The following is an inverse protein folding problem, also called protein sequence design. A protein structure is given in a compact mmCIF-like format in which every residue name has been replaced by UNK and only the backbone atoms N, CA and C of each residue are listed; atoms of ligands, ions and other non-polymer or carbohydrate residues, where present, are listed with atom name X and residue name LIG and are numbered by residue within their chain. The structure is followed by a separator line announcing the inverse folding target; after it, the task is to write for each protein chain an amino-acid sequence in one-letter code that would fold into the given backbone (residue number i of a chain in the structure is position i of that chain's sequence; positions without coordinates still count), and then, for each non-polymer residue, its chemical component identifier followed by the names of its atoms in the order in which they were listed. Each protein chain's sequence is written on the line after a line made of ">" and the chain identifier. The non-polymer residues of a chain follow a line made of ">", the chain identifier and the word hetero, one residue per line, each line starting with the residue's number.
data_IF_877403448727
#
_entry.id   IF_877403448727
#
_cell.length_a   1.000
_cell.length_b   1.000
_cell.length_c   1.000
_cell.angle_alpha   90.00
_cell.angle_beta   90.00
_cell.angle_gamma   90.00
#
_symmetry.space_group_name_H-M   'P 1'
#
loop_
_entity.id
_entity.type
_entity.pdbx_description
1 polymer ?
#
# COMPACT_ATOMS: atom_id res chain seq x y z
N UNK A 1 12.68 7.08 5.88
CA UNK A 1 12.43 8.38 5.75
C UNK A 1 11.21 7.91 4.70
N UNK A 2 10.29 8.75 5.02
CA UNK A 2 8.84 9.02 3.99
C UNK A 2 9.47 9.65 2.86
N UNK A 3 8.64 9.24 1.78
CA UNK A 3 9.10 9.85 0.47
C UNK A 3 7.48 9.73 -0.40
N UNK A 4 7.54 10.60 -0.99
CA UNK A 4 5.73 10.66 -1.78
C UNK A 4 5.93 9.50 -2.52
N UNK A 5 5.08 8.85 -2.59
CA UNK A 5 4.11 7.67 -3.37
C UNK A 5 3.99 7.94 -4.80
N UNK A 6 3.93 8.95 -5.36
CA UNK A 6 3.84 9.22 -6.67
C UNK A 6 5.18 9.34 -7.62
N UNK A 7 5.97 9.94 -6.83
CA UNK A 7 7.63 10.53 -7.97
C UNK A 7 8.68 9.93 -7.27
N UNK A 8 8.26 9.44 -5.41
CA UNK A 8 9.73 8.97 -4.93
C UNK A 8 10.38 9.95 -4.47
N UNK A 9 10.42 11.55 -4.24
CA UNK A 9 10.82 12.54 -3.92
C UNK A 9 11.29 12.17 -1.99
N UNK A 10 11.89 12.41 -1.59
CA UNK A 10 12.14 12.78 -0.25
C UNK A 10 11.98 14.17 0.10
N UNK A 11 11.83 15.23 -0.42
CA UNK A 11 12.02 16.42 -0.66
C UNK A 11 9.79 16.33 0.04
N UNK A 12 9.59 16.39 0.86
CA UNK A 12 8.38 16.46 1.93
C UNK A 12 8.01 16.93 2.54
N UNK A 13 7.00 17.57 3.42
CA UNK A 13 6.34 18.82 4.10
C UNK A 13 5.09 17.31 4.76
N UNK A 14 5.42 17.84 6.09
CA UNK A 14 3.68 17.84 6.72
C UNK A 14 3.22 18.55 6.89
N UNK A 15 1.75 18.19 6.52
CA UNK A 15 0.67 19.07 6.59
C UNK A 15 0.06 19.56 7.97
N UNK A 16 0.42 20.58 8.42
CA UNK A 16 -0.18 20.86 9.94
C UNK A 16 -1.73 22.09 9.03
N UNK A 17 -2.78 21.20 9.92
CA UNK A 17 -4.39 21.92 9.96
C UNK A 17 -4.22 22.68 11.29
N UNK A 18 -5.11 23.64 11.44
CA UNK A 18 -6.04 24.33 12.47
C UNK A 18 -5.54 25.46 12.10
N UNK A 19 -5.55 26.26 13.41
CA UNK A 19 -5.01 27.39 14.21
C UNK A 19 -3.59 27.27 14.99
N UNK A 20 -2.67 26.61 14.35
CA UNK A 20 -1.25 26.53 15.00
C UNK A 20 -1.21 28.13 15.37
N UNK A 21 0.11 27.86 16.70
CA UNK A 21 0.43 29.02 17.33
C UNK A 21 1.89 29.14 16.27
N UNK A 22 1.79 30.83 15.68
CA UNK A 22 2.64 31.01 15.22
C UNK A 22 4.01 31.28 15.13
N UNK A 23 4.89 30.84 16.02
CA UNK A 23 5.80 30.73 16.49
C UNK A 23 6.94 30.32 15.60
N UNK A 24 8.50 31.64 16.02
CA UNK A 24 9.61 31.45 15.25
C UNK A 24 10.12 30.06 14.49
N UNK A 25 9.72 28.65 15.76
CA UNK A 25 10.15 27.64 15.31
C UNK A 25 9.23 27.25 14.08
N UNK A 26 7.80 27.32 13.85
CA UNK A 26 7.27 27.34 13.27
C UNK A 26 7.83 27.52 12.03
N UNK A 27 7.77 29.03 12.09
CA UNK A 27 8.27 30.08 10.77
C UNK A 27 9.47 29.65 10.10
N UNK A 28 10.39 28.98 10.96
CA UNK A 28 11.66 28.19 10.46
C UNK A 28 11.42 26.83 9.54
N UNK A 29 10.69 26.03 9.76
CA UNK A 29 10.08 24.72 9.50
C UNK A 29 9.37 25.11 8.12
N UNK A 30 8.27 26.22 7.98
CA UNK A 30 7.66 26.72 6.76
C UNK A 30 9.05 27.06 6.10
N UNK A 31 9.85 27.64 6.22
CA UNK A 31 11.22 28.27 5.18
C UNK A 31 12.06 27.39 4.67
N UNK A 32 11.84 26.39 5.59
CA UNK A 32 12.97 24.86 5.30
C UNK A 32 12.10 24.11 4.53
N UNK A 33 10.61 24.49 4.36
CA UNK A 33 9.60 23.47 3.17
C UNK A 33 9.54 21.93 3.80
N UNK A 34 9.78 21.66 5.61
CA UNK A 34 9.23 20.78 6.21
C UNK A 34 8.05 20.99 6.74
N UNK A 35 7.44 22.07 6.39
CA UNK A 35 5.63 21.80 7.11
C UNK A 35 5.33 23.07 5.59
N UNK A 36 3.79 22.52 5.69
CA UNK A 36 3.05 23.58 4.71
C UNK A 36 1.64 23.47 5.88
N UNK A 37 0.65 24.46 5.50
CA UNK A 37 -0.18 25.02 6.12
C UNK A 37 -1.10 24.02 4.98
N UNK A 38 -2.41 23.44 5.73
CA UNK A 38 -3.11 22.56 5.19
C UNK A 38 -5.05 23.34 5.27
N UNK A 39 -4.57 24.49 5.92
CA UNK A 39 -5.99 25.25 6.25
C UNK A 39 -6.32 25.16 7.92
N UNK A 40 -7.63 25.52 7.85
CA UNK A 40 -8.04 25.79 9.66
C UNK A 40 -9.07 25.01 9.91
N UNK A 41 -9.92 24.08 8.26
CA UNK A 41 -10.82 23.48 8.94
C UNK A 41 -10.27 21.81 8.86
N UNK A 42 -10.65 21.04 9.91
CA UNK A 42 -10.15 20.00 10.34
C UNK A 42 -11.61 18.89 10.00
N UNK A 43 -11.41 18.15 9.04
CA UNK A 43 -12.70 17.58 8.61
C UNK A 43 -11.82 15.92 8.84
N UNK A 44 -13.14 15.15 9.84
CA UNK A 44 -13.38 14.31 10.88
C UNK A 44 -14.09 13.11 9.90
N UNK A 45 -14.26 11.50 10.09
CA UNK A 45 -15.48 10.67 9.73
C UNK A 45 -15.35 9.59 10.89
N UNK A 46 -16.76 9.90 11.89
CA UNK A 46 -16.75 8.59 12.46
C UNK A 46 -16.46 7.39 11.80
N UNK A 47 -15.68 6.40 12.53
CA UNK A 47 -14.94 5.25 11.76
C UNK A 47 -15.27 4.03 13.03
N UNK A 48 -16.45 3.14 13.03
CA UNK A 48 -16.49 2.20 14.42
C UNK A 48 -16.58 3.10 15.34
N UNK A 49 -17.15 4.23 15.99
CA UNK A 49 -16.98 5.12 17.16
C UNK A 49 -15.48 5.74 17.19
N UNK A 50 -15.45 6.09 16.37
CA UNK A 50 -14.19 6.69 16.43
C UNK A 50 -13.83 7.99 15.56
N UNK A 51 -13.54 9.35 15.80
CA UNK A 51 -13.48 10.28 14.68
C UNK A 51 -11.51 10.13 14.40
N UNK A 52 -11.79 10.01 13.11
CA UNK A 52 -10.64 10.06 12.69
C UNK A 52 -10.55 10.97 11.79
N UNK A 53 -9.34 11.57 11.68
CA UNK A 53 -8.75 12.99 10.77
C UNK A 53 -9.08 12.24 9.14
N UNK A 54 -9.87 12.96 8.19
CA UNK A 54 -9.69 12.44 6.94
C UNK A 54 -8.76 13.20 5.63
N UNK A 55 -7.98 13.89 6.39
CA UNK A 55 -7.19 14.81 5.01
C UNK A 55 -5.85 14.22 5.16
N UNK A 56 -5.24 14.46 3.97
CA UNK A 56 -4.02 14.37 3.54
C UNK A 56 -3.14 14.62 5.08
N UNK A 57 -1.91 14.03 5.41
CA UNK A 57 -0.95 14.50 6.47
C UNK A 57 0.06 15.06 5.88
N UNK A 58 0.42 14.55 4.84
CA UNK A 58 1.98 15.17 3.95
C UNK A 58 1.59 15.75 2.80
N UNK A 59 2.76 16.64 2.50
CA UNK A 59 2.74 17.15 1.17
C UNK A 59 3.80 16.76 0.30
N UNK A 60 4.20 17.14 -1.14
CA UNK A 60 5.20 16.57 -1.88
C UNK A 60 5.50 18.05 -2.12
N UNK A 61 6.62 18.58 -2.17
CA UNK A 61 7.91 19.96 -2.23
C UNK A 61 7.86 19.66 -3.89
N UNK A 62 8.04 18.37 -4.36
CA UNK A 62 8.62 18.62 -6.10
C UNK A 62 7.54 18.25 -6.70
N UNK A 63 6.48 17.43 -7.22
CA UNK A 63 5.32 17.24 -7.36
C UNK A 63 3.91 18.08 -7.08
N UNK A 64 3.94 18.52 -5.76
CA UNK A 64 3.27 19.44 -5.54
C UNK A 64 1.68 18.58 -5.08
N UNK A 65 1.86 17.14 -5.06
CA UNK A 65 0.70 16.01 -4.45
C UNK A 65 0.45 16.27 -3.19
N UNK A 66 -0.07 15.87 -2.56
CA UNK A 66 -0.58 15.59 -1.03
C UNK A 66 -0.80 14.56 -1.22
N UNK A 67 -0.80 13.83 -0.07
CA UNK A 67 -0.27 11.99 0.07
C UNK A 67 -0.90 11.75 1.44
N UNK A 68 -1.03 10.46 2.15
CA UNK A 68 -1.11 9.98 3.53
C UNK A 68 -2.06 10.73 3.58
N UNK A 69 -3.25 10.28 2.97
CA UNK A 69 -4.97 10.39 3.51
C UNK A 69 -5.21 8.64 4.48
N UNK A 70 -5.86 9.02 5.52
CA UNK A 70 -6.76 7.55 5.70
C UNK A 70 -7.44 6.35 4.85
N UNK A 71 -6.32 5.38 4.75
CA UNK A 71 -7.71 4.22 3.48
C UNK A 71 -9.06 4.20 4.13
N UNK A 72 -9.57 5.38 3.80
CA UNK A 72 -11.42 5.40 4.39
C UNK A 72 -12.07 5.59 2.81
N UNK A 73 -13.20 4.60 2.75
CA UNK A 73 -14.27 4.25 2.01
C UNK A 73 -15.32 5.50 2.42
N UNK A 74 -15.64 6.55 1.98
CA UNK A 74 -17.16 6.99 2.21
C UNK A 74 -18.36 6.84 1.29
N UNK A 75 -19.66 6.05 1.60
CA UNK A 75 -20.28 5.53 0.59
C UNK A 75 -20.87 6.64 0.31
N UNK A 76 -21.02 7.51 -0.99
CA UNK A 76 -22.11 8.53 -1.30
C UNK A 76 -23.20 8.21 -1.24
N UNK A 77 -23.67 6.86 -1.15
CA UNK A 77 -25.29 6.27 -1.08
C UNK A 77 -25.70 6.29 0.12
N UNK A 78 -25.03 5.52 0.86
CA UNK A 78 -25.02 5.27 2.06
C UNK A 78 -25.16 6.30 3.72
N UNK A 79 -23.85 7.08 3.15
CA UNK A 79 -23.47 7.76 4.12
C UNK A 79 -22.43 6.77 4.90
N UNK A 80 -22.02 5.49 4.68
CA UNK A 80 -21.18 4.79 5.42
C UNK A 80 -19.74 5.55 5.54
N UNK A 81 -18.86 5.04 6.29
CA UNK A 81 -17.55 5.27 6.65
C UNK A 81 -17.01 4.10 6.56
N UNK A 82 -16.23 3.59 5.55
CA UNK A 82 -15.58 1.99 5.81
C UNK A 82 -13.63 1.87 5.78
N UNK A 83 -12.86 1.55 6.80
CA UNK A 83 -11.86 0.91 6.48
C UNK A 83 -11.22 0.37 5.84
N UNK A 84 -10.32 0.87 4.61
CA UNK A 84 -9.98 0.17 3.71
C UNK A 84 -9.48 -1.67 4.52
N UNK A 85 -8.48 -1.54 5.45
CA UNK A 85 -7.80 -2.26 6.39
C UNK A 85 -9.11 -3.35 6.83
N UNK A 86 -10.10 -3.02 7.04
CA UNK A 86 -11.05 -4.12 7.74
C UNK A 86 -11.94 -4.94 7.01
N UNK A 87 -12.18 -3.91 5.63
CA UNK A 87 -12.53 -4.96 4.26
C UNK A 87 -11.87 -5.48 3.74
N UNK A 88 -10.58 -5.46 3.29
CA UNK A 88 -9.63 -6.37 2.42
C UNK A 88 -10.26 -7.69 2.61
N UNK A 89 -10.21 -8.61 1.69
CA UNK A 89 -10.61 -10.01 1.59
C UNK A 89 -9.77 -10.82 1.04
N UNK A 90 -9.04 -9.82 0.20
CA UNK A 90 -7.74 -10.81 -0.74
C UNK A 90 -6.82 -10.17 -1.27
N UNK A 91 -5.60 -10.73 -1.39
CA UNK A 91 -4.10 -9.90 -1.75
C UNK A 91 -3.67 -10.79 -2.65
N UNK A 92 -3.67 -10.38 -4.01
CA UNK A 92 -3.03 -11.04 -5.38
C UNK A 92 -1.27 -10.52 -5.68
N UNK A 93 -0.23 -10.73 -5.66
CA UNK A 93 1.00 -9.94 -5.96
C UNK A 93 1.48 -11.06 -7.05
N UNK A 94 1.97 -10.77 -8.33
CA UNK A 94 2.55 -11.24 -8.93
C UNK A 94 3.32 -10.70 -9.66
N UNK A 95 4.81 -11.13 -10.11
CA UNK A 95 6.03 -10.26 -10.65
C UNK A 95 7.11 -11.57 -11.07
N UNK A 96 7.06 -10.55 -12.07
CA UNK A 96 8.17 -11.91 -13.24
C UNK A 96 8.34 -11.16 -14.60
N UNK A 97 9.03 -12.19 -15.03
CA UNK A 97 9.13 -11.78 -17.08
C UNK A 97 8.18 -11.95 -17.62
N UNK A 98 8.20 -11.18 -19.00
CA UNK A 98 6.93 -11.68 -19.61
C UNK A 98 7.33 -13.02 -20.48
N UNK A 99 8.10 -13.39 -20.71
CA UNK A 99 8.34 -14.69 -21.17
C UNK A 99 9.11 -16.04 -20.30
N UNK A 100 9.50 -15.19 -19.35
CA UNK A 100 10.70 -16.51 -17.97
C UNK A 100 9.32 -16.95 -16.97
N UNK A 101 8.28 -16.19 -16.84
CA UNK A 101 7.28 -16.20 -15.58
C UNK A 101 7.76 -15.62 -14.36
N UNK A 102 6.92 -15.74 -13.01
CA UNK A 102 6.99 -14.72 -12.19
C UNK A 102 6.30 -15.76 -10.60
N UNK A 103 6.83 -14.92 -9.73
CA UNK A 103 6.73 -15.20 -8.34
C UNK A 103 5.00 -14.73 -8.08
N UNK A 104 4.18 -15.81 -7.56
CA UNK A 104 2.72 -15.44 -7.21
C UNK A 104 2.81 -15.84 -5.60
N UNK A 105 1.95 -14.47 -5.14
CA UNK A 105 1.66 -14.91 -4.25
C UNK A 105 0.40 -14.29 -3.64
N UNK A 106 -0.99 -15.15 -3.35
CA UNK A 106 -2.32 -15.23 -3.21
C UNK A 106 -2.50 -14.54 -2.03
N UNK A 107 -3.10 -14.25 -1.00
CA UNK A 107 -3.27 -14.15 0.73
C UNK A 107 -4.75 -13.84 0.54
N UNK A 108 -5.34 -14.62 1.48
CA UNK A 108 -7.14 -14.38 1.06
C UNK A 108 -7.80 -15.13 3.07
N UNK A 109 -8.25 -13.91 3.35
CA UNK A 109 -8.55 -13.84 4.51
C UNK A 109 -9.62 -15.10 4.75
N UNK A 110 -9.58 -15.65 5.66
CA UNK A 110 -10.16 -16.22 6.59
C UNK A 110 -10.53 -15.75 8.50
N UNK A 111 -11.66 -16.94 8.97
CA UNK A 111 -11.79 -16.86 10.66
C UNK A 111 -10.70 -16.74 11.29
N UNK A 112 -9.98 -17.28 10.79
CA UNK A 112 -8.77 -17.39 11.78
C UNK A 112 -7.56 -16.67 11.54
N UNK A 113 -7.64 -15.88 10.43
CA UNK A 113 -6.47 -14.61 9.58
C UNK A 113 -6.10 -14.56 8.36
N UNK A 114 -5.45 -15.65 7.73
CA UNK A 114 -5.94 -15.79 6.31
C UNK A 114 -5.08 -17.08 5.78
N UNK A 115 -5.04 -17.49 4.38
CA UNK A 115 -4.70 -18.09 4.08
C UNK A 115 -3.74 -18.17 2.94
N UNK A 116 -2.36 -18.14 2.72
CA UNK A 116 -1.29 -17.73 1.79
C UNK A 116 -1.07 -18.86 0.90
N UNK A 117 -1.03 -18.35 -0.42
CA UNK A 117 -1.06 -19.57 -1.44
C UNK A 117 0.10 -18.59 -2.05
N UNK A 118 1.51 -19.21 -2.42
CA UNK A 118 2.71 -18.97 -3.37
C UNK A 118 3.09 -19.90 -4.15
N UNK A 119 2.88 -19.29 -5.19
CA UNK A 119 3.26 -20.43 -6.66
C UNK A 119 4.15 -19.42 -7.77
N UNK A 120 4.50 -20.16 -8.92
CA UNK A 120 5.22 -19.38 -9.85
C UNK A 120 4.66 -20.33 -11.47
N UNK A 121 4.90 -19.31 -12.36
CA UNK A 121 4.24 -19.18 -13.57
C UNK A 121 4.90 -18.48 -14.69
N UNK A 122 4.92 -19.26 -15.86
CA UNK A 122 4.20 -20.40 -16.33
C UNK A 122 5.46 -21.23 -16.70
N UNK A 123 5.52 -22.69 -16.20
CA UNK A 123 5.79 -23.68 -16.50
C UNK A 123 5.10 -24.90 -15.74
N UNK A 124 5.46 -26.13 -16.39
CA UNK A 124 4.40 -27.26 -16.25
C UNK A 124 4.18 -27.56 -15.18
N UNK A 125 4.52 -26.93 -14.21
CA UNK A 125 4.55 -27.70 -12.70
C UNK A 125 3.97 -26.76 -12.04
N UNK A 126 2.57 -26.76 -11.45
CA UNK A 126 1.97 -26.06 -10.57
C UNK A 126 2.25 -27.12 -9.26
N UNK A 127 3.47 -26.40 -8.75
CA UNK A 127 4.38 -26.15 -7.28
C UNK A 127 3.55 -24.98 -6.44
N UNK A 128 2.20 -25.47 -5.97
CA UNK A 128 1.60 -24.47 -4.81
C UNK A 128 1.90 -24.71 -3.22
N UNK A 129 2.69 -23.81 -2.50
CA UNK A 129 2.25 -24.27 -0.99
C UNK A 129 1.55 -23.32 -0.24
N UNK A 130 0.69 -24.19 0.19
CA UNK A 130 -0.33 -23.16 1.07
C UNK A 130 -0.16 -23.31 2.81
N UNK A 131 -0.14 -21.67 3.33
CA UNK A 131 0.26 -21.68 4.70
C UNK A 131 -0.92 -20.66 5.43
N UNK A 132 -1.45 -21.18 6.45
CA UNK A 132 -2.23 -20.18 7.10
C UNK A 132 -1.19 -19.60 8.10
N UNK A 133 -1.89 -17.97 8.00
CA UNK A 133 -1.11 -17.04 8.45
C UNK A 133 -1.93 -16.92 9.93
N UNK A 134 -1.53 -16.11 11.03
CA UNK A 134 -2.63 -16.23 11.97
C UNK A 134 -2.99 -14.31 11.70
N UNK A 135 -4.19 -14.22 12.37
CA UNK A 135 -4.84 -12.69 12.23
C UNK A 135 -3.90 -11.39 12.50
N UNK A 136 -2.78 -11.52 13.89
CA UNK A 136 -1.82 -10.54 13.86
C UNK A 136 -1.11 -10.16 12.52
N UNK A 137 -0.43 -11.72 12.13
CA UNK A 137 0.00 -11.45 10.24
C UNK A 137 -0.71 -10.73 9.27
N UNK A 138 -1.82 -11.11 9.50
CA UNK A 138 -2.41 -10.58 7.95
C UNK A 138 -2.56 -9.27 8.17
N UNK A 139 -3.23 -8.78 9.70
CA UNK A 139 -3.43 -7.45 10.01
C UNK A 139 -1.86 -6.71 9.85
N UNK A 140 -0.70 -7.11 10.64
CA UNK A 140 0.66 -6.72 10.07
C UNK A 140 0.66 -6.19 8.61
N UNK A 141 0.42 -7.30 7.61
CA UNK A 141 0.44 -7.06 6.00
C UNK A 141 -0.36 -5.64 5.36
N UNK A 142 -2.08 -6.23 6.13
CA UNK A 142 -2.28 -4.87 5.48
C UNK A 142 -1.64 -3.37 6.06
N UNK A 143 -1.77 -3.06 7.47
CA UNK A 143 -0.72 -1.92 7.84
C UNK A 143 -0.04 -1.51 7.15
N UNK A 144 1.03 -2.35 6.46
CA UNK A 144 2.38 -1.92 6.05
C UNK A 144 1.49 -1.58 4.85
N UNK A 145 0.83 -2.11 4.23
CA UNK A 145 0.18 -1.49 2.13
C UNK A 145 -0.46 -0.24 2.57
N UNK A 146 -1.04 -0.22 3.72
CA UNK A 146 -1.86 1.32 4.08
C UNK A 146 -1.35 2.11 4.45
N UNK A 147 -0.32 1.79 5.70
CA UNK A 147 0.30 2.83 6.21
C UNK A 147 1.43 3.51 6.03
N UNK A 148 2.62 2.07 5.69
CA UNK A 148 3.97 2.43 5.78
C UNK A 148 3.79 2.92 4.11
N UNK A 149 3.06 1.88 2.85
CA UNK A 149 3.38 2.25 1.94
C UNK A 149 2.64 3.00 0.88
N UNK A 150 1.63 3.58 1.71
CA UNK A 150 0.89 4.93 1.20
C UNK A 150 0.22 4.07 -0.10
N UNK A 151 -0.60 2.73 -0.35
CA UNK A 151 -0.72 2.10 -1.49
C UNK A 151 -2.26 2.78 -1.75
N UNK A 152 -3.17 3.51 -0.87
CA UNK A 152 -4.24 4.24 -1.53
C UNK A 152 -4.05 5.48 -2.71
N UNK A 153 -3.14 6.10 -1.94
CA UNK A 153 -2.03 7.61 -2.91
C UNK A 153 -1.29 6.83 -4.01
N UNK A 154 -1.19 5.36 -4.45
CA UNK A 154 -0.47 5.09 -5.74
C UNK A 154 -1.25 5.55 -6.89
N UNK A 155 -0.66 5.91 -7.80
CA UNK A 155 -1.26 5.41 -9.61
C UNK A 155 -1.39 4.19 -9.93
N UNK A 156 -2.34 3.72 -10.81
CA UNK A 156 -2.63 2.59 -10.68
C UNK A 156 -2.24 1.72 -11.92
N UNK A 157 -1.38 2.34 -12.86
CA UNK A 157 -0.63 1.85 -13.93
C UNK A 157 1.03 2.57 -13.47
N UNK A 158 1.85 1.67 -13.81
CA UNK A 158 3.74 2.12 -13.94
C UNK A 158 3.86 1.47 -15.37
N UNK A 159 3.90 1.83 -16.68
CA UNK A 159 4.36 1.52 -18.07
C UNK A 159 5.36 2.42 -18.75
N UNK A 160 6.57 1.65 -18.87
CA UNK A 160 7.12 2.81 -19.69
C UNK A 160 7.75 1.35 -20.99
N UNK A 161 7.38 1.65 -22.14
CA UNK A 161 7.00 0.75 -23.60
C UNK A 161 9.05 0.69 -24.24
N UNK A 162 9.32 1.81 -23.69
CA UNK A 162 10.67 1.78 -24.48
C UNK A 162 11.80 0.99 -23.66
N UNK A 163 11.47 1.28 -22.46
CA UNK A 163 12.42 -0.04 -21.52
C UNK A 163 11.78 -1.45 -21.74
N UNK A 164 13.07 -2.27 -21.87
CA UNK A 164 12.81 -3.80 -22.10
C UNK A 164 13.89 -4.89 -20.89
N UNK A 165 13.43 -4.38 -19.75
CA UNK A 165 14.04 -5.20 -18.90
C UNK A 165 12.90 -6.59 -18.51
N UNK A 166 11.97 -6.47 -19.40
CA UNK A 166 10.98 -7.23 -19.05
C UNK A 166 10.49 -7.77 -18.06
N UNK A 167 10.22 -7.33 -17.49
CA UNK A 167 9.88 -7.17 -15.95
C UNK A 167 8.55 -6.68 -15.78
N UNK A 168 7.35 -7.31 -15.28
CA UNK A 168 5.98 -7.18 -15.05
C UNK A 168 5.68 -7.38 -13.43
N UNK A 169 4.85 -6.79 -13.32
CA UNK A 169 4.34 -6.88 -12.08
C UNK A 169 2.59 -6.52 -12.26
N UNK A 170 1.91 -7.02 -10.89
CA UNK A 170 0.56 -6.53 -10.42
C UNK A 170 0.14 -7.10 -9.19
N UNK A 171 -0.44 -6.27 -9.06
CA UNK A 171 -0.97 -6.34 -7.25
C UNK A 171 -2.99 -6.18 -7.74
N UNK A 172 -3.67 -7.14 -7.11
CA UNK A 172 -4.91 -6.90 -6.80
C UNK A 172 -5.29 -6.84 -5.40
N UNK A 173 -6.04 -6.27 -4.82
CA UNK A 173 -6.68 -5.91 -3.54
C UNK A 173 -8.23 -6.21 -3.82
N UNK A 174 -8.80 -7.02 -3.14
CA UNK A 174 -10.04 -7.61 -2.94
C UNK A 174 -10.70 -6.69 -1.66
N UNK A 175 -11.88 -6.60 -1.79
CA UNK A 175 -12.37 -5.89 -1.07
C UNK A 175 -14.05 -6.34 -0.76
N UNK A 176 -14.43 -6.45 0.38
CA UNK A 176 -16.19 -6.72 0.94
C UNK A 176 -16.74 -5.99 -0.48
N UNK A 177 -17.56 -6.56 -0.56
CA UNK A 177 -19.02 -5.94 -1.85
C UNK A 177 -18.49 -6.25 -3.02
N UNK A 178 -17.44 -7.12 -3.52
CA UNK A 178 -17.06 -7.44 -4.81
C UNK A 178 -15.94 -6.38 -5.16
N UNK A 179 -15.99 -4.95 -4.54
CA UNK A 179 -15.10 -4.07 -4.91
C UNK A 179 -13.64 -5.00 -5.25
N UNK A 180 -12.84 -3.60 -6.16
CA UNK A 180 -11.36 -3.94 -6.46
C UNK A 180 -10.55 -3.25 -6.17
N UNK A 181 -9.35 -3.01 -6.41
CA UNK A 181 -8.02 -2.08 -6.21
C UNK A 181 -6.94 -2.73 -7.54
N UNK A 182 -6.79 -2.31 -8.63
CA UNK A 182 -5.95 -2.95 -9.37
C UNK A 182 -4.69 -2.46 -9.61
N UNK A 183 -3.48 -2.57 -9.43
CA UNK A 183 -1.99 -1.82 -9.34
C UNK A 183 -1.24 -2.70 -10.70
N UNK A 184 -0.50 -2.45 -12.11
CA UNK A 184 -0.09 -2.74 -12.75
C UNK A 184 1.23 -2.26 -12.96
N UNK A 185 2.47 -2.77 -13.08
CA UNK A 185 3.67 -2.00 -13.92
C UNK A 185 4.06 -3.17 -14.96
N UNK A 186 5.04 -2.15 -15.61
CA UNK A 186 5.89 -2.92 -16.85
C UNK A 186 6.78 -1.87 -17.34
N UNK A 187 8.37 -2.58 -16.81
CA UNK A 187 9.36 -1.85 -16.78
C UNK A 187 9.23 -0.50 -15.91
N UNK A 188 8.55 -0.25 -15.21
CA UNK A 188 8.12 1.07 -14.42
C UNK A 188 7.19 0.58 -12.85
N UNK A 189 8.63 0.83 -11.51
CA UNK A 189 7.85 0.07 -10.41
C UNK A 189 7.55 1.31 -9.29
N UNK A 190 6.45 1.67 -8.57
CA UNK A 190 6.12 2.37 -7.93
C UNK A 190 7.58 3.07 -6.47
N UNK A 191 7.50 3.96 -6.39
CA UNK A 191 8.44 5.02 -5.27
C UNK A 191 8.99 3.41 -4.08
N UNK A 192 7.88 3.16 -3.90
CA UNK A 192 8.11 1.97 -2.71
C UNK A 192 7.92 0.67 -2.88
N UNK A 193 8.70 -0.03 -4.33
CA UNK A 193 8.92 -0.94 -4.59
C UNK A 193 9.61 -2.34 -4.31
N UNK A 194 10.86 -1.55 -3.64
CA UNK A 194 11.56 -2.69 -2.31
C UNK A 194 10.77 -2.77 -1.42
N UNK A 195 10.31 -2.10 -0.78
CA UNK A 195 9.83 -2.60 0.70
C UNK A 195 7.89 -3.19 0.33
N UNK A 196 7.63 -3.21 -1.04
CA UNK A 196 6.63 -3.95 -1.57
C UNK A 196 7.02 -5.61 -1.85
N UNK A 197 7.96 -5.64 -2.44
CA UNK A 197 8.87 -6.77 -2.55
C UNK A 197 9.14 -7.53 -1.19
N UNK A 198 9.53 -6.92 -0.26
CA UNK A 198 10.13 -7.40 0.77
C UNK A 198 8.84 -8.02 1.88
N UNK A 199 7.67 -7.28 1.64
CA UNK A 199 6.29 -7.93 2.39
C UNK A 199 6.23 -9.00 1.38
N UNK A 200 6.44 -9.35 0.16
CA UNK A 200 6.02 -10.65 -0.54
C UNK A 200 6.80 -11.77 -0.24
N UNK A 201 7.92 -11.61 -0.16
CA UNK A 201 9.29 -12.10 -0.29
C UNK A 201 8.96 -13.37 0.45
N UNK A 202 8.53 -12.93 1.78
CA UNK A 202 8.63 -13.80 2.95
C UNK A 202 7.49 -14.92 2.21
N UNK A 203 6.74 -14.76 1.66
CA UNK A 203 5.84 -15.62 1.04
C UNK A 203 5.53 -16.25 -0.07
N UNK A 204 6.85 -16.45 -0.81
CA UNK A 204 6.99 -17.21 -1.91
C UNK A 204 7.46 -18.51 -1.61
N UNK A 205 7.11 -18.99 -2.37
CA UNK A 205 7.78 -20.91 -2.23
C UNK A 205 8.94 -21.17 -1.21
N UNK A 206 9.81 -20.60 -2.14
CA UNK A 206 11.57 -20.81 -1.38
C UNK A 206 11.26 -20.63 0.22
N UNK A 207 11.09 -19.29 0.35
CA UNK A 207 10.94 -18.44 1.81
C UNK A 207 10.01 -19.88 2.31
N UNK A 208 8.72 -20.53 1.86
CA UNK A 208 7.87 -21.08 2.97
C UNK A 208 8.87 -22.59 3.10
N UNK A 209 9.53 -23.23 1.75
CA UNK A 209 9.97 -24.17 1.92
C UNK A 209 11.21 -24.26 3.00
N UNK A 210 11.74 -23.29 2.87
CA UNK A 210 13.24 -22.96 4.49
C UNK A 210 12.84 -22.86 5.94
N UNK A 211 11.66 -22.11 5.86
CA UNK A 211 10.65 -22.14 7.28
C UNK A 211 10.74 -23.75 7.57
N UNK A 212 9.98 -24.98 6.94
CA UNK A 212 9.61 -26.06 7.38
C UNK A 212 10.70 -26.87 7.52
N UNK A 213 12.33 -26.36 7.17
CA UNK A 213 13.40 -27.36 7.28
C UNK A 213 13.70 -27.04 8.76
N UNK A 214 12.82 -26.27 9.25
CA UNK A 214 13.63 -25.49 10.63
C UNK A 214 12.73 -26.10 11.60
N UNK A 215 11.77 -26.30 11.52
CA UNK A 215 10.53 -26.97 12.53
C UNK A 215 10.96 -28.93 12.81
#
# INVERSE_FOLDING_TARGET
>A
MKRCPRCGSKNVAEILYGMPVYDDELQKKLDEGKIVLGGCCICTADINGKQVKVMPSMHCNDCKKDFGKPPILISRKSGETEDYRDIVTSIYFCVGGFFQGGDVVSISRNRDGAVVTAGWLPGDIKKFEKRQIATSEWKQIIDVLYKRLYLQDWKRRYVDPYTLDGTQWELKIRLTGGRRRNYYGSNIFPPYWNELKKVFQKYTIESMLTDIEKD
#
